data_IF_446855231363
#
_entry.id   IF_446855231363
#
_cell.length_a   1.000
_cell.length_b   1.000
_cell.length_c   1.000
_cell.angle_alpha   90.00
_cell.angle_beta   90.00
_cell.angle_gamma   90.00
#
_symmetry.space_group_name_H-M   'P 1'
#
loop_
_entity.id
_entity.type
_entity.pdbx_description
1 polymer ?
#
# COMPACT_ATOMS: atom_id res chain seq x y z
N UNK A 1 29.72 23.89 4.67
CA UNK A 1 29.69 23.05 5.43
C UNK A 1 28.08 21.69 4.80
N UNK A 2 28.99 20.56 4.82
CA UNK A 2 27.73 19.47 4.35
C UNK A 2 26.28 19.36 5.39
N UNK A 3 25.37 19.05 5.03
CA UNK A 3 23.78 19.16 5.50
C UNK A 3 23.34 17.97 4.86
N UNK A 4 23.87 17.08 4.22
CA UNK A 4 22.89 15.94 3.66
C UNK A 4 22.04 14.84 5.01
N UNK A 5 20.86 14.95 4.79
CA UNK A 5 20.32 14.02 5.11
C UNK A 5 19.03 13.84 4.71
N UNK A 6 18.41 13.31 4.02
CA UNK A 6 17.45 12.35 3.57
C UNK A 6 15.89 13.21 3.45
N UNK A 7 16.27 13.42 1.55
CA UNK A 7 14.97 13.43 1.06
C UNK A 7 13.43 12.68 1.03
N UNK A 8 13.06 12.92 2.24
CA UNK A 8 11.79 12.54 2.03
C UNK A 8 11.76 11.50 1.21
N UNK A 9 11.60 10.11 1.41
CA UNK A 9 11.83 9.13 0.60
C UNK A 9 10.66 8.25 0.87
N UNK A 10 9.28 8.33 0.14
CA UNK A 10 7.75 8.21 0.46
C UNK A 10 8.00 6.66 0.70
N UNK A 11 8.83 5.72 -0.55
CA UNK A 11 9.21 4.83 -0.80
C UNK A 11 10.16 3.65 -1.04
N UNK A 12 10.56 2.69 -1.39
CA UNK A 12 11.61 1.90 -1.94
C UNK A 12 11.30 1.47 -2.91
N UNK A 13 11.65 1.33 -3.50
CA UNK A 13 12.04 -0.15 -4.75
C UNK A 13 12.19 -0.92 -4.56
N UNK A 14 11.42 -2.51 -4.48
CA UNK A 14 12.14 -3.67 -4.39
C UNK A 14 11.81 -4.62 -5.32
N UNK A 15 11.17 -4.30 -6.54
CA UNK A 15 11.62 -5.03 -7.45
C UNK A 15 11.35 -4.15 -9.01
N UNK A 16 10.71 -4.22 -9.46
CA UNK A 16 10.34 -3.87 -11.40
C UNK A 16 8.65 -3.06 -11.41
N UNK A 17 8.29 -3.83 -10.42
CA UNK A 17 6.63 -3.27 -10.07
C UNK A 17 6.34 -3.81 -8.64
N UNK A 18 7.22 -3.36 -7.83
CA UNK A 18 7.12 -3.72 -6.57
C UNK A 18 7.91 -2.85 -5.23
N UNK A 19 7.33 -2.10 -4.59
CA UNK A 19 7.47 -0.99 -3.84
C UNK A 19 7.45 -1.26 -2.38
N UNK A 20 8.02 -0.87 -1.02
CA UNK A 20 7.77 -0.48 0.13
C UNK A 20 7.14 0.27 0.54
N UNK A 21 5.77 0.90 0.71
CA UNK A 21 5.52 2.21 0.99
C UNK A 21 5.21 2.38 2.74
N UNK A 22 5.56 3.32 2.97
CA UNK A 22 4.77 4.07 4.41
C UNK A 22 3.32 3.87 4.40
N UNK A 23 2.30 4.27 5.10
CA UNK A 23 1.09 3.89 5.97
C UNK A 23 0.70 5.18 5.34
N UNK A 24 1.59 6.56 5.24
CA UNK A 24 1.40 8.06 5.06
C UNK A 24 1.27 8.38 3.21
N UNK A 25 2.18 7.12 2.76
CA UNK A 25 2.15 7.11 1.25
C UNK A 25 0.28 7.77 0.48
N UNK A 26 0.13 8.49 -0.37
CA UNK A 26 -0.91 8.89 -0.87
C UNK A 26 -1.05 7.86 -1.90
N UNK A 27 -2.41 7.64 -2.06
CA UNK A 27 -3.41 7.04 -2.83
C UNK A 27 -3.17 7.64 -4.18
N UNK A 28 -2.98 9.06 -4.58
CA UNK A 28 -3.15 9.28 -5.60
C UNK A 28 -1.34 9.18 -6.67
N UNK A 29 -0.28 9.20 -5.22
CA UNK A 29 1.18 8.96 -5.68
C UNK A 29 1.08 7.28 -6.25
N UNK A 30 0.87 6.66 -5.37
CA UNK A 30 0.46 5.12 -5.55
C UNK A 30 0.08 4.59 -7.23
N UNK A 31 -1.21 5.67 -7.31
CA UNK A 31 -1.95 5.33 -8.59
C UNK A 31 -1.05 6.10 -9.66
N UNK A 32 0.09 7.47 -9.66
CA UNK A 32 0.55 7.69 -10.66
C UNK A 32 1.65 7.24 -10.66
N UNK A 33 2.12 6.19 -9.65
CA UNK A 33 3.62 5.49 -10.04
C UNK A 33 3.38 3.95 -10.94
N UNK A 34 2.14 3.56 -10.49
CA UNK A 34 1.84 2.43 -11.36
C UNK A 34 1.10 2.15 -12.41
N UNK A 35 0.68 3.30 -13.04
CA UNK A 35 -0.29 3.93 -13.78
C UNK A 35 -1.65 3.49 -13.67
N UNK A 36 -2.49 3.07 -12.35
CA UNK A 36 -3.56 1.90 -12.29
C UNK A 36 -4.19 3.34 -11.73
N UNK A 37 -5.39 2.68 -11.67
CA UNK A 37 -6.36 3.36 -10.44
C UNK A 37 -6.87 2.69 -9.43
N UNK A 38 -7.21 3.12 -8.44
CA UNK A 38 -7.61 2.37 -6.78
C UNK A 38 -8.88 2.72 -6.73
N UNK A 39 -9.78 1.78 -6.96
CA UNK A 39 -11.19 1.82 -6.48
C UNK A 39 -11.67 2.13 -4.94
N UNK A 40 -11.81 3.02 -4.68
CA UNK A 40 -11.95 2.96 -2.78
C UNK A 40 -13.45 3.68 -2.85
N UNK A 41 -13.84 2.58 -1.86
CA UNK A 41 -15.51 2.89 -1.11
C UNK A 41 -15.62 4.18 -0.57
N UNK A 42 -14.81 4.53 0.10
CA UNK A 42 -14.70 5.86 1.41
C UNK A 42 -13.60 6.81 0.75
N UNK A 43 -13.41 7.75 2.07
CA UNK A 43 -12.75 9.15 1.05
C UNK A 43 -11.20 8.77 1.74
N UNK A 44 -10.73 7.85 1.82
CA UNK A 44 -9.58 7.41 2.25
C UNK A 44 -8.49 8.26 0.72
N UNK A 45 -7.41 9.13 1.62
CA UNK A 45 -6.99 9.52 0.64
C UNK A 45 -4.89 9.23 0.43
N UNK A 46 -4.88 7.99 1.86
CA UNK A 46 -3.63 7.59 2.15
C UNK A 46 -3.81 5.60 1.92
N UNK A 47 -2.38 5.18 1.69
CA UNK A 47 -2.54 3.95 1.58
C UNK A 47 -3.00 3.19 3.19
N UNK A 48 -2.37 3.95 4.27
CA UNK A 48 -2.76 3.08 5.39
C UNK A 48 -4.62 3.64 5.77
N UNK A 49 -4.79 4.66 5.38
CA UNK A 49 -6.41 4.59 5.52
C UNK A 49 -7.14 3.62 4.79
N UNK A 50 -6.82 3.65 3.83
CA UNK A 50 -7.53 3.17 2.61
C UNK A 50 -7.72 1.38 2.67
N UNK A 51 -6.57 0.82 3.63
CA UNK A 51 -6.27 -0.75 4.41
C UNK A 51 -7.26 -1.20 5.34
N UNK A 52 -7.39 0.05 6.08
CA UNK A 52 -8.45 0.00 7.28
C UNK A 52 -9.91 0.10 6.96
N UNK A 53 -10.43 0.89 6.19
CA UNK A 53 -11.32 1.02 5.26
C UNK A 53 -11.97 -0.15 4.85
N UNK A 54 -10.66 -0.95 4.32
CA UNK A 54 -10.90 -2.08 3.22
C UNK A 54 -11.21 -3.05 4.44
N UNK A 55 -10.73 -3.28 5.76
CA UNK A 55 -10.37 -4.34 6.54
C UNK A 55 -12.03 -4.12 7.83
N UNK A 56 -12.24 -2.63 7.52
CA UNK A 56 -13.06 -1.73 8.97
C UNK A 56 -12.54 -1.71 10.32
N UNK A 57 -11.30 -2.62 10.01
CA UNK A 57 -10.20 -2.14 11.35
C UNK A 57 -8.66 -2.24 11.06
N UNK A 58 -7.93 -2.38 12.10
CA UNK A 58 -6.55 -1.78 12.10
C UNK A 58 -5.77 -3.20 11.43
N UNK A 59 -5.10 -2.98 10.06
CA UNK A 59 -4.48 -4.65 9.77
C UNK A 59 -3.72 -5.18 10.38
N UNK A 60 -3.09 -6.26 10.73
CA UNK A 60 -2.44 -7.00 11.37
C UNK A 60 -0.77 -7.12 9.96
N UNK A 61 0.00 -7.04 10.70
CA UNK A 61 1.61 -7.64 9.77
C UNK A 61 0.89 -9.07 9.39
N UNK A 62 1.26 -9.20 8.37
CA UNK A 62 0.83 -10.90 7.44
C UNK A 62 -0.17 -10.62 6.54
N UNK A 63 -1.57 -9.30 7.02
CA UNK A 63 -2.54 -9.28 5.77
C UNK A 63 -1.99 -8.76 4.38
N UNK A 64 -3.15 -9.67 3.77
CA UNK A 64 -3.40 -9.30 2.47
C UNK A 64 -4.25 -8.88 1.71
N UNK A 65 -4.38 -7.69 1.17
CA UNK A 65 -5.50 -7.32 0.44
C UNK A 65 -5.26 -6.93 -0.91
N UNK A 66 -6.12 -7.37 -1.85
CA UNK A 66 -5.75 -7.38 -2.83
C UNK A 66 -7.21 -6.34 -3.64
N UNK A 67 -6.83 -5.08 -4.51
CA UNK A 67 -7.79 -4.23 -5.51
C UNK A 67 -7.18 -3.84 -6.77
N UNK A 68 -8.33 -4.04 -7.12
CA UNK A 68 -8.28 -3.88 -8.68
C UNK A 68 -6.55 -4.86 -9.24
N UNK A 69 -5.71 -4.02 -9.62
CA UNK A 69 -4.32 -4.87 -10.21
C UNK A 69 -3.32 -4.66 -9.53
N UNK A 70 -3.55 -3.91 -8.03
CA UNK A 70 -2.94 -4.08 -7.26
C UNK A 70 -2.69 -5.20 -5.65
N UNK A 71 -1.51 -5.77 -5.09
CA UNK A 71 -1.88 -6.74 -3.87
C UNK A 71 -0.96 -5.16 -3.10
N UNK A 72 -1.55 -5.45 -1.78
CA UNK A 72 -0.60 -4.69 -0.70
C UNK A 72 -0.83 -5.92 0.17
N UNK A 73 -0.29 -5.56 1.17
CA UNK A 73 0.79 -6.59 1.81
C UNK A 73 1.13 -5.78 3.23
N UNK A 74 0.53 -5.82 4.24
CA UNK A 74 0.70 -5.49 5.72
C UNK A 74 2.59 -6.17 6.06
N UNK A 75 3.31 -4.92 6.09
CA UNK A 75 5.21 -5.53 6.95
C UNK A 75 4.45 -5.22 8.55
N UNK A 76 4.40 -4.02 8.87
CA UNK A 76 4.09 -3.52 9.88
C UNK A 76 3.14 -3.11 10.13
N UNK A 77 2.33 -2.74 11.21
CA UNK A 77 1.27 -1.92 11.83
C UNK A 77 1.17 -1.94 13.38
N UNK A 78 1.33 -0.60 13.89
CA UNK A 78 0.70 -0.10 15.29
C UNK A 78 -0.67 -0.18 15.80
N UNK A 79 -1.07 -0.47 16.69
CA UNK A 79 -2.11 -0.20 17.60
C UNK A 79 -3.27 0.61 17.00
N UNK A 80 -2.67 1.80 16.68
CA UNK A 80 -3.16 2.88 16.11
C UNK A 80 -3.23 2.88 14.38
N UNK A 81 -2.10 2.19 13.51
CA UNK A 81 -1.97 2.80 12.39
C UNK A 81 -0.89 1.57 11.61
N UNK A 82 -1.15 1.71 10.37
CA UNK A 82 -0.21 0.66 9.55
C UNK A 82 0.55 1.62 9.14
N UNK A 83 2.38 1.47 9.66
CA UNK A 83 2.93 1.35 9.74
C UNK A 83 4.19 0.99 8.22
N UNK A 84 4.22 0.29 7.63
CA UNK A 84 5.00 -0.30 6.18
C UNK A 84 3.87 -1.14 5.47
N UNK A 85 3.91 -1.20 4.25
CA UNK A 85 3.29 -2.12 3.26
C UNK A 85 4.17 -2.17 1.77
N UNK A 86 4.41 -2.91 1.75
CA UNK A 86 4.43 -4.12 0.57
C UNK A 86 3.66 -3.82 -0.40
N UNK A 87 3.66 -3.40 -1.80
CA UNK A 87 2.79 -3.08 -2.90
C UNK A 87 3.37 -3.37 -4.09
N UNK A 88 2.06 -4.47 -4.64
CA UNK A 88 3.10 -5.36 -5.66
C UNK A 88 1.98 -5.37 -7.24
N UNK A 89 2.25 -4.94 -7.94
CA UNK A 89 1.38 -5.16 -9.56
C UNK A 89 0.50 -6.87 -9.45
N UNK A 90 -0.35 -6.93 -8.84
CA UNK A 90 -0.90 -8.31 -9.10
C UNK A 90 -0.85 -8.56 -10.21
N UNK A 91 -0.29 -9.06 -10.90
CA UNK A 91 -0.32 -9.90 -12.36
C UNK A 91 -1.90 -10.51 -12.08
N UNK A 92 -2.95 -10.18 -13.15
CA UNK A 92 -3.97 -10.90 -12.47
C UNK A 92 -4.13 -11.89 -12.15
N UNK A 93 -5.01 -11.18 -10.51
CA UNK A 93 -5.41 -12.15 -10.10
C UNK A 93 -6.15 -13.30 -10.33
N UNK A 94 -5.74 -14.31 -11.06
CA UNK A 94 -6.27 -16.10 -11.16
C UNK A 94 -7.45 -15.60 -9.85
N UNK A 95 -9.17 -15.78 -10.39
CA UNK A 95 -10.08 -16.37 -9.54
C UNK A 95 -9.76 -16.65 -8.72
N UNK A 96 -9.28 -17.00 -7.51
CA UNK A 96 -9.10 -17.58 -6.50
C UNK A 96 -11.36 -17.70 -5.74
N UNK A 97 -11.69 -18.38 -6.16
CA UNK A 97 -13.26 -19.07 -5.74
C UNK A 97 -12.50 -20.19 -4.92
N UNK A 98 -12.75 -19.61 -3.52
CA UNK A 98 -12.92 -20.84 -2.57
C UNK A 98 -14.34 -20.58 -1.93
N UNK A 99 -15.70 -21.63 -2.84
CA UNK A 99 -15.81 -22.85 -2.55
C UNK A 99 -16.32 -23.01 -0.82
#
# INVERSE_FOLDING_TARGET
>A
ISSKKDENVKYTYCGSNEIIAGGKMELNDLENLFDVKIETSSNAVTVGGFLMDELGEIPAAGDKINRGSLLFYVLSSDPNRVKKVYIRLAAAAKRRKNK
#
